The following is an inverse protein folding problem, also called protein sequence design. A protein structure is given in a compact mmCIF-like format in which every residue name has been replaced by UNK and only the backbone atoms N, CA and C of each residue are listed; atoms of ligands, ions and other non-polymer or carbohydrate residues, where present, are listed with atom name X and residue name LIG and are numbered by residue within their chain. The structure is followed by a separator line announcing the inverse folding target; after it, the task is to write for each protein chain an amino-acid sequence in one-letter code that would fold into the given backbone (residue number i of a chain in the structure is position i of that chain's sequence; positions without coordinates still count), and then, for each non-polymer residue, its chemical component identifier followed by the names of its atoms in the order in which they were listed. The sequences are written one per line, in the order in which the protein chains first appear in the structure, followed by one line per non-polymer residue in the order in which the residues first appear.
data_IF_816433968876
#
_entry.id   IF_816433968876
#
_cell.length_a   1.000
_cell.length_b   1.000
_cell.length_c   1.000
_cell.angle_alpha   90.00
_cell.angle_beta   90.00
_cell.angle_gamma   90.00
#
_symmetry.space_group_name_H-M   'P 1'
#
loop_
_entity.id
_entity.type
_entity.pdbx_description
1 polymer ?
#
# COMPACT_ATOMS: atom_id res chain seq x y z
N UNK A 1 1.30 4.36 102.62
CA UNK A 1 2.05 2.67 102.57
C UNK A 1 1.66 2.07 101.41
N UNK A 2 3.13 1.67 100.67
CA UNK A 2 3.22 0.52 100.03
C UNK A 2 3.19 0.06 98.27
N UNK A 3 3.26 0.89 97.94
CA UNK A 3 3.89 0.85 96.81
C UNK A 3 3.86 -1.35 96.53
N UNK A 4 3.42 -1.51 95.29
CA UNK A 4 4.22 -2.37 94.42
C UNK A 4 3.91 -2.74 92.98
N UNK A 5 5.02 -2.31 92.39
CA UNK A 5 5.43 -2.74 90.71
C UNK A 5 4.71 -4.28 90.56
N UNK A 6 4.72 -4.15 89.56
CA UNK A 6 4.60 -5.28 88.56
C UNK A 6 4.92 -4.67 87.11
N UNK A 7 5.97 -4.76 86.29
CA UNK A 7 6.49 -5.60 85.32
C UNK A 7 6.03 -5.70 83.85
N UNK A 8 6.90 -4.59 82.94
CA UNK A 8 6.35 -4.84 81.54
C UNK A 8 6.69 -6.03 80.92
N UNK A 9 6.11 -6.85 80.15
CA UNK A 9 6.36 -7.95 79.44
C UNK A 9 6.82 -7.23 77.96
N UNK A 10 7.98 -7.78 77.39
CA UNK A 10 8.35 -6.81 75.79
C UNK A 10 8.34 -7.98 75.05
N UNK A 11 7.00 -8.63 74.69
CA UNK A 11 7.16 -8.97 73.21
C UNK A 11 5.38 -9.29 72.22
N UNK A 12 5.21 -7.85 71.59
CA UNK A 12 5.12 -7.94 70.62
C UNK A 12 6.07 -8.17 69.40
N UNK A 13 5.41 -8.64 68.35
CA UNK A 13 6.12 -8.89 66.87
C UNK A 13 5.90 -7.34 66.09
N UNK A 14 7.17 -6.61 65.70
CA UNK A 14 6.38 -5.45 64.57
C UNK A 14 6.25 -5.91 63.81
N UNK A 15 4.81 -5.94 63.34
CA UNK A 15 4.76 -6.32 62.07
C UNK A 15 4.60 -4.89 60.90
N UNK A 16 6.02 -4.80 60.51
CA UNK A 16 6.53 -3.95 59.93
C UNK A 16 5.70 -4.31 58.46
N UNK A 17 4.34 -3.33 58.22
CA UNK A 17 4.66 -3.70 56.70
C UNK A 17 5.33 -3.10 55.52
N UNK A 18 6.33 -4.19 54.80
CA UNK A 18 6.56 -3.73 53.87
C UNK A 18 6.08 -3.70 52.90
N UNK A 19 5.44 -2.62 52.74
CA UNK A 19 5.09 -2.24 51.23
C UNK A 19 5.98 -2.22 50.38
N UNK A 20 5.99 -3.19 49.39
CA UNK A 20 6.50 -3.08 48.01
C UNK A 20 5.90 -2.28 47.03
N UNK A 21 6.38 -0.48 47.50
CA UNK A 21 5.92 0.00 46.23
C UNK A 21 6.78 -0.92 45.50
N UNK A 22 6.22 -1.86 43.95
CA UNK A 22 7.34 -1.64 43.12
C UNK A 22 7.60 -0.27 42.41
N UNK A 23 8.43 -0.23 42.52
CA UNK A 23 9.21 0.79 41.65
C UNK A 23 8.76 0.75 40.45
N UNK A 24 8.27 1.26 39.58
CA UNK A 24 7.53 1.27 38.19
C UNK A 24 8.69 1.59 37.13
N UNK A 25 9.89 1.21 37.52
CA UNK A 25 11.14 0.97 36.61
C UNK A 25 11.61 -0.16 35.95
N UNK A 26 11.57 -0.17 34.38
CA UNK A 26 11.76 -1.26 33.93
C UNK A 26 13.16 -1.78 34.24
N UNK A 27 13.58 -3.17 33.75
CA UNK A 27 15.01 -3.37 33.52
C UNK A 27 16.16 -2.61 33.16
N UNK A 28 16.95 -2.55 34.40
CA UNK A 28 18.10 -1.39 33.84
C UNK A 28 18.83 -2.23 33.09
N UNK A 29 18.90 -1.79 31.41
CA UNK A 29 19.18 -1.78 30.36
C UNK A 29 20.50 -0.99 30.02
N UNK A 30 22.10 -1.89 29.53
CA UNK A 30 22.80 -0.93 29.35
C UNK A 30 23.15 -0.14 27.77
N UNK A 31 23.69 0.47 27.50
CA UNK A 31 23.78 1.47 26.94
C UNK A 31 23.24 0.71 25.28
N UNK A 32 23.97 -0.48 25.29
CA UNK A 32 23.42 -1.05 24.02
C UNK A 32 22.31 -1.94 23.71
N UNK A 33 21.54 -2.60 25.00
CA UNK A 33 20.27 -3.20 25.31
C UNK A 33 19.43 -1.83 24.75
N UNK A 34 19.91 -0.46 25.22
CA UNK A 34 18.92 0.63 25.01
C UNK A 34 18.61 1.36 23.79
N UNK A 35 19.90 0.86 23.31
CA UNK A 35 19.95 0.95 21.65
C UNK A 35 19.22 0.20 20.43
N UNK A 36 19.21 -1.08 20.95
CA UNK A 36 18.65 -2.32 20.63
C UNK A 36 16.88 -2.06 20.92
N UNK A 37 16.60 -1.91 21.78
CA UNK A 37 15.49 -1.53 22.43
C UNK A 37 14.78 -0.52 21.53
N UNK A 38 15.40 0.41 21.34
CA UNK A 38 14.97 1.66 20.17
C UNK A 38 14.95 1.48 18.70
N UNK A 39 16.17 0.43 18.68
CA UNK A 39 16.25 -0.32 16.74
C UNK A 39 14.70 -0.79 16.73
N UNK A 40 14.52 -1.73 18.01
CA UNK A 40 13.05 -2.47 17.77
C UNK A 40 11.57 -1.88 17.82
N UNK A 41 11.75 -0.86 18.28
CA UNK A 41 10.53 -0.17 18.43
C UNK A 41 10.14 0.16 17.03
N UNK A 42 8.88 0.33 16.99
CA UNK A 42 7.99 0.48 15.97
C UNK A 42 8.16 1.67 15.73
N UNK A 43 8.22 2.61 14.45
CA UNK A 43 8.60 3.73 14.17
C UNK A 43 7.13 4.57 14.32
N UNK A 44 7.50 5.74 15.37
CA UNK A 44 5.84 6.73 15.51
C UNK A 44 5.21 6.98 14.81
N UNK A 45 3.93 7.62 14.42
CA UNK A 45 3.20 7.98 13.46
C UNK A 45 4.28 9.27 13.25
N UNK A 46 4.14 10.14 13.87
CA UNK A 46 5.56 11.44 13.41
C UNK A 46 6.51 10.99 12.75
N UNK A 47 7.52 9.96 13.20
CA UNK A 47 8.46 9.48 11.94
C UNK A 47 8.29 9.00 11.13
N UNK A 48 7.13 7.95 10.79
CA UNK A 48 6.55 7.65 9.51
C UNK A 48 6.41 8.56 8.82
N UNK A 49 5.33 9.74 9.47
CA UNK A 49 5.11 11.00 8.20
C UNK A 49 5.86 11.32 7.92
N UNK A 50 7.36 11.99 8.80
CA UNK A 50 8.19 12.67 8.38
C UNK A 50 9.05 11.79 7.18
N UNK A 51 9.43 10.24 7.20
CA UNK A 51 10.10 9.36 6.31
C UNK A 51 8.97 9.52 5.02
N UNK A 52 7.86 9.12 5.10
CA UNK A 52 7.31 9.94 3.88
C UNK A 52 7.27 11.29 3.12
N UNK A 53 7.07 12.21 4.20
CA UNK A 53 7.15 13.74 3.40
C UNK A 53 8.61 13.95 2.84
N UNK A 54 9.65 13.17 3.11
CA UNK A 54 11.16 13.33 2.70
C UNK A 54 11.04 13.05 1.52
N UNK A 55 10.83 11.27 1.54
CA UNK A 55 10.66 10.74 0.29
C UNK A 55 9.53 11.55 -0.94
N UNK A 56 8.86 11.93 -0.20
CA UNK A 56 7.52 12.92 -1.35
C UNK A 56 8.15 13.91 -1.88
N UNK A 57 9.47 14.92 -1.14
CA UNK A 57 10.25 15.96 -1.26
C UNK A 57 11.26 15.76 -2.46
N UNK A 58 11.36 14.25 -2.52
CA UNK A 58 12.51 13.68 -3.27
C UNK A 58 11.52 13.01 -4.61
N UNK A 59 10.76 12.87 -4.40
CA UNK A 59 10.31 12.27 -5.77
C UNK A 59 9.76 13.66 -6.53
N UNK A 60 9.07 14.77 -5.62
CA UNK A 60 8.63 16.37 -6.46
C UNK A 60 10.04 16.61 -7.14
N UNK A 61 11.38 16.73 -6.71
CA UNK A 61 12.29 16.85 -7.23
C UNK A 61 13.17 16.67 -8.50
N UNK A 62 12.27 15.29 -8.86
CA UNK A 62 13.16 14.42 -9.87
C UNK A 62 12.91 15.15 -11.57
N UNK A 63 13.64 14.75 -12.11
CA UNK A 63 13.09 14.91 -13.53
C UNK A 63 12.20 15.12 -14.38
N UNK A 64 11.62 15.11 -15.24
CA UNK A 64 10.41 14.68 -16.11
C UNK A 64 11.06 13.37 -16.81
N UNK A 65 12.12 13.50 -16.84
CA UNK A 65 12.46 12.39 -17.97
C UNK A 65 12.54 11.16 -16.84
N UNK A 66 13.08 11.14 -15.62
CA UNK A 66 13.06 10.34 -14.92
C UNK A 66 12.15 9.68 -13.96
N UNK A 67 10.89 10.17 -14.54
CA UNK A 67 10.45 10.28 -13.26
C UNK A 67 9.36 9.29 -15.24
N UNK A 68 9.55 9.50 -16.12
CA UNK A 68 8.61 9.16 -17.51
C UNK A 68 9.53 7.66 -17.55
N UNK A 69 10.80 7.53 -17.25
CA UNK A 69 11.59 6.08 -17.56
C UNK A 69 11.15 5.35 -16.44
N UNK A 70 10.68 5.97 -15.25
CA UNK A 70 10.57 4.77 -14.21
C UNK A 70 9.43 4.66 -13.84
N UNK A 71 7.82 5.43 -14.57
CA UNK A 71 6.61 5.33 -14.49
C UNK A 71 6.42 4.41 -15.41
N UNK A 72 6.84 4.27 -17.02
CA UNK A 72 6.51 3.49 -18.23
C UNK A 72 7.18 2.05 -17.22
N UNK A 73 8.76 1.58 -16.68
CA UNK A 73 9.18 0.67 -16.21
C UNK A 73 7.95 -0.30 -15.11
N UNK A 74 6.90 0.73 -14.34
CA UNK A 74 6.01 0.23 -13.49
C UNK A 74 5.05 -0.09 -14.40
N UNK A 75 4.39 0.89 -15.04
CA UNK A 75 3.47 0.07 -16.24
C UNK A 75 3.43 -1.43 -16.88
N UNK A 76 4.80 -1.51 -17.13
CA UNK A 76 5.41 -2.30 -17.68
C UNK A 76 4.94 -3.91 -16.49
N UNK A 77 5.80 -3.73 -15.53
CA UNK A 77 6.11 -4.10 -14.66
C UNK A 77 4.45 -5.09 -13.77
N UNK A 78 3.66 -3.87 -13.79
CA UNK A 78 2.19 -3.89 -13.72
C UNK A 78 1.48 -5.14 -14.35
N UNK A 79 1.61 -5.65 -15.61
CA UNK A 79 1.09 -6.14 -16.73
C UNK A 79 1.87 -7.81 -16.24
N UNK A 80 2.86 -7.64 -15.18
CA UNK A 80 2.86 -9.29 -15.12
C UNK A 80 1.87 -9.90 -13.87
N UNK A 81 1.01 -8.71 -13.49
CA UNK A 81 -0.41 -9.44 -12.69
C UNK A 81 -1.27 -10.18 -13.54
N UNK A 82 -1.69 -9.92 -14.25
CA UNK A 82 -2.31 -10.32 -15.51
C UNK A 82 -1.97 -11.88 -15.84
N UNK A 83 -0.49 -11.93 -16.14
CA UNK A 83 0.68 -12.86 -16.65
C UNK A 83 0.52 -13.91 -15.07
N UNK A 84 1.03 -13.51 -13.83
CA UNK A 84 0.84 -13.81 -13.18
C UNK A 84 -0.84 -14.80 -12.31
N UNK A 85 -1.85 -13.76 -12.41
CA UNK A 85 -2.94 -14.06 -12.02
C UNK A 85 -3.60 -15.61 -13.24
N UNK A 86 -3.46 -15.19 -14.40
CA UNK A 86 -3.72 -16.07 -15.55
C UNK A 86 -2.88 -17.57 -15.95
N UNK A 87 -1.75 -17.54 -15.67
CA UNK A 87 -0.54 -18.90 -14.95
C UNK A 87 -1.52 -19.52 -14.37
N UNK A 88 -1.55 -18.95 -12.90
CA UNK A 88 -2.39 -19.95 -11.60
C UNK A 88 -3.49 -20.56 -12.12
N UNK A 89 -4.18 -19.27 -12.89
CA UNK A 89 -5.86 -20.25 -13.39
C UNK A 89 -5.46 -21.17 -14.18
N UNK A 90 -5.01 -20.86 -15.08
CA UNK A 90 -5.05 -22.12 -16.23
C UNK A 90 -4.34 -23.53 -15.60
N UNK A 91 -3.69 -23.35 -15.00
CA UNK A 91 -2.72 -24.24 -13.88
C UNK A 91 -3.41 -25.13 -12.80
N UNK A 92 -4.34 -24.49 -12.61
CA UNK A 92 -4.97 -24.86 -11.10
C UNK A 92 -6.28 -25.44 -11.42
N UNK A 93 -6.74 -26.54 -10.89
CA UNK A 93 -8.17 -27.12 -11.18
C UNK A 93 -9.51 -26.08 -10.68
N UNK A 94 -10.37 -26.63 -11.71
CA UNK A 94 -11.56 -26.20 -11.66
C UNK A 94 -12.02 -26.02 -10.03
N UNK A 95 -12.44 -25.63 -9.27
CA UNK A 95 -12.81 -25.62 -7.87
C UNK A 95 -12.68 -24.27 -7.22
N UNK A 96 -13.19 -24.57 -6.45
CA UNK A 96 -14.41 -23.10 -5.49
C UNK A 96 -12.77 -22.27 -5.03
N UNK A 97 -11.86 -23.01 -4.58
CA UNK A 97 -11.26 -22.33 -3.68
C UNK A 97 -9.80 -21.80 -4.67
N UNK A 98 -10.13 -22.42 -6.22
CA UNK A 98 -9.07 -21.33 -7.05
C UNK A 98 -8.68 -19.88 -7.15
N UNK A 99 -10.44 -19.47 -7.30
CA UNK A 99 -9.74 -17.65 -7.46
C UNK A 99 -8.59 -16.96 -6.42
N UNK A 100 -9.24 -18.32 -5.11
CA UNK A 100 -8.31 -17.44 -3.63
C UNK A 100 -6.66 -17.90 -4.12
N UNK A 101 -6.18 -18.86 -4.84
CA UNK A 101 -4.83 -18.93 -5.23
C UNK A 101 -4.97 -18.20 -6.25
N UNK A 102 -4.82 -18.31 -6.95
CA UNK A 102 -4.80 -17.27 -8.59
C UNK A 102 -4.72 -15.78 -8.21
N UNK A 103 -5.31 -15.49 -7.23
CA UNK A 103 -5.36 -14.07 -6.49
C UNK A 103 -3.87 -13.64 -5.83
N UNK A 104 -3.44 -14.95 -5.67
CA UNK A 104 -1.62 -14.40 -5.07
C UNK A 104 -0.89 -14.04 -6.33
N UNK A 105 -1.18 -14.38 -7.66
CA UNK A 105 -0.72 -13.59 -8.88
C UNK A 105 -1.11 -12.29 -8.79
N UNK A 106 -1.93 -11.32 -7.90
CA UNK A 106 -2.02 -9.83 -8.08
C UNK A 106 -0.81 -9.41 -7.60
N UNK A 107 -0.24 -10.27 -6.50
CA UNK A 107 1.13 -9.55 -5.95
C UNK A 107 2.19 -9.19 -6.80
N UNK A 108 2.44 -9.75 -7.67
CA UNK A 108 3.61 -10.04 -8.13
C UNK A 108 4.06 -8.82 -8.60
N UNK A 109 3.40 -8.01 -9.94
CA UNK A 109 3.46 -6.66 -10.52
C UNK A 109 3.58 -5.82 -9.33
N UNK A 110 3.11 -5.88 -7.96
CA UNK A 110 3.33 -4.62 -6.77
C UNK A 110 4.78 -4.90 -5.97
N UNK A 111 5.18 -6.23 -6.26
CA UNK A 111 6.25 -6.63 -5.67
C UNK A 111 7.43 -5.90 -6.36
N UNK A 112 7.21 -5.93 -7.73
CA UNK A 112 8.77 -5.68 -8.66
C UNK A 112 8.31 -4.06 -8.45
N UNK A 113 7.43 -3.38 -8.53
CA UNK A 113 7.39 -2.42 -8.90
C UNK A 113 8.06 -1.68 -7.57
N UNK A 114 7.70 -2.04 -6.10
CA UNK A 114 8.13 -1.41 -4.90
C UNK A 114 9.11 -1.76 -4.52
N UNK A 115 9.10 -3.03 -4.42
CA UNK A 115 11.16 -3.63 -4.55
C UNK A 115 11.59 -3.07 -5.41
N UNK A 116 11.67 -3.07 -6.88
CA UNK A 116 12.42 -2.07 -7.75
C UNK A 116 12.16 -0.54 -7.71
N UNK A 117 11.49 -0.17 -6.64
CA UNK A 117 11.61 1.50 -6.69
C UNK A 117 11.43 2.29 -7.75
N UNK A 118 10.20 2.27 -8.38
CA UNK A 118 9.58 2.45 -9.45
C UNK A 118 8.20 2.78 -9.34
N UNK A 119 8.11 4.57 -10.37
CA UNK A 119 6.94 5.17 -9.50
C UNK A 119 5.63 4.60 -10.04
N UNK A 120 4.88 4.43 -9.28
CA UNK A 120 3.44 3.79 -9.86
C UNK A 120 2.48 5.47 -9.11
N UNK A 121 1.84 5.67 -10.16
CA UNK A 121 0.59 6.64 -9.84
C UNK A 121 -0.20 6.78 -8.66
N UNK A 122 -0.50 5.49 -8.05
CA UNK A 122 -1.23 5.24 -6.89
C UNK A 122 -0.75 5.04 -5.38
N UNK A 123 0.82 5.22 -5.46
CA UNK A 123 1.49 5.02 -4.64
C UNK A 123 1.82 6.74 -4.12
N UNK A 124 2.17 7.36 -5.39
CA UNK A 124 2.26 8.85 -5.43
C UNK A 124 0.66 9.72 -5.19
N UNK A 125 -0.55 8.77 -4.79
CA UNK A 125 -1.44 9.65 -4.10
C UNK A 125 -1.12 9.95 -2.51
N UNK A 126 -0.42 9.07 -1.90
CA UNK A 126 0.22 10.06 -0.72
C UNK A 126 1.24 10.46 -0.24
N UNK A 127 2.68 10.14 -0.99
CA UNK A 127 3.47 10.57 -0.75
C UNK A 127 4.05 12.02 -0.84
N UNK A 128 3.61 12.60 -2.20
CA UNK A 128 3.82 14.02 -2.56
C UNK A 128 3.02 14.70 -1.77
N UNK A 129 1.50 14.42 -1.63
CA UNK A 129 0.70 14.66 -0.76
C UNK A 129 0.71 15.60 0.50
N UNK A 130 1.54 14.41 1.05
CA UNK A 130 1.81 15.07 2.45
C UNK A 130 3.25 16.37 2.82
N UNK A 131 4.28 16.89 1.88
CA UNK A 131 4.86 17.86 1.85
C UNK A 131 3.54 18.80 0.97
N UNK A 132 2.78 18.84 0.57
CA UNK A 132 1.93 19.76 -0.41
C UNK A 132 0.84 20.00 1.00
N UNK A 133 0.33 19.13 1.92
CA UNK A 133 -0.44 19.35 3.01
C UNK A 133 0.49 20.67 4.07
N UNK A 134 1.72 20.15 4.45
CA UNK A 134 2.32 20.74 5.28
C UNK A 134 3.14 22.01 4.34
N UNK A 135 2.83 22.17 3.54
CA UNK A 135 3.41 23.49 2.99
C UNK A 135 2.31 24.72 2.04
N UNK A 136 1.10 23.84 1.32
CA UNK A 136 0.39 24.53 1.27
C UNK A 136 0.48 25.49 0.17
N UNK A 137 2.07 25.69 -1.25
CA UNK A 137 1.82 26.46 -2.09
C UNK A 137 1.05 25.77 -3.20
N UNK A 138 1.09 27.41 -4.04
CA UNK A 138 0.57 26.67 -5.34
C UNK A 138 1.73 26.62 -6.40
N UNK A 139 3.04 26.67 -5.94
CA UNK A 139 4.41 25.93 -6.74
C UNK A 139 4.29 24.52 -6.67
N UNK A 140 3.67 24.52 -5.16
CA UNK A 140 4.25 22.04 -4.70
C UNK A 140 2.97 22.06 -5.45
N UNK A 141 1.47 22.65 -5.91
CA UNK A 141 0.83 21.64 -6.01
C UNK A 141 0.90 21.62 -7.82
N UNK A 142 1.63 22.85 -8.41
CA UNK A 142 1.69 22.65 -9.63
C UNK A 142 2.96 21.39 -9.89
N UNK A 143 4.05 21.38 -8.83
CA UNK A 143 4.85 19.87 -8.51
C UNK A 143 3.90 18.79 -8.97
N UNK A 144 3.14 18.77 -7.93
CA UNK A 144 2.60 16.96 -7.47
C UNK A 144 1.58 17.13 -9.15
N UNK A 145 0.87 17.97 -9.46
CA UNK A 145 0.39 18.00 -10.54
C UNK A 145 1.28 17.46 -12.24
N UNK A 146 2.26 17.68 -12.31
CA UNK A 146 3.04 17.35 -12.94
C UNK A 146 3.82 16.06 -12.88
N UNK A 147 4.08 15.69 -11.71
CA UNK A 147 4.47 14.31 -11.07
C UNK A 147 3.32 13.58 -11.50
N UNK A 148 2.19 14.07 -11.29
CA UNK A 148 0.76 12.64 -11.41
C UNK A 148 0.78 12.43 -12.93
N UNK A 149 0.51 13.63 -13.45
CA UNK A 149 0.48 13.17 -15.29
C UNK A 149 1.33 12.64 -16.03
N UNK A 150 2.80 12.84 -15.50
CA UNK A 150 4.05 12.39 -16.24
C UNK A 150 3.49 10.79 -15.98
N UNK A 151 3.70 10.37 -14.02
CA UNK A 151 3.70 8.93 -14.40
C UNK A 151 2.47 8.36 -14.29
N UNK A 152 1.48 8.91 -13.82
CA UNK A 152 0.02 8.63 -14.95
C UNK A 152 -0.16 7.99 -16.20
N UNK A 153 0.17 9.15 -17.01
CA UNK A 153 0.45 8.58 -18.44
C UNK A 153 1.57 7.59 -19.31
N UNK A 154 2.82 7.83 -18.30
CA UNK A 154 3.82 6.78 -18.73
C UNK A 154 3.30 5.46 -18.15
N UNK A 155 2.52 5.41 -16.61
CA UNK A 155 1.98 4.00 -16.53
C UNK A 155 1.10 3.07 -17.40
N UNK A 156 -0.10 4.37 -18.11
CA UNK A 156 -0.63 4.09 -18.56
C UNK A 156 -0.37 3.05 -20.03
N UNK A 157 0.85 3.71 -20.44
CA UNK A 157 1.18 3.73 -21.97
C UNK A 157 2.31 2.19 -21.56
N UNK A 158 2.61 2.27 -20.46
CA UNK A 158 3.29 0.62 -20.55
C UNK A 158 2.06 -0.39 -20.04
N UNK A 159 1.37 -0.24 -19.75
CA UNK A 159 0.16 -1.23 -19.21
C UNK A 159 -0.39 -1.42 -20.74
N UNK A 160 -0.64 -0.70 -21.32
CA UNK A 160 -1.05 -0.97 -22.86
C UNK A 160 -0.31 -1.13 -24.09
N UNK A 161 1.22 -1.19 -23.91
CA UNK A 161 2.35 -2.03 -24.70
C UNK A 161 2.65 -3.49 -24.40
N UNK A 162 2.62 -3.83 -22.85
CA UNK A 162 2.22 -5.01 -22.68
C UNK A 162 1.09 -5.48 -22.70
N UNK A 163 -0.26 -5.12 -22.30
CA UNK A 163 -1.18 -6.06 -22.80
C UNK A 163 -1.39 -6.17 -24.12
N UNK A 164 -1.04 -5.08 -25.15
CA UNK A 164 -1.05 -5.36 -26.84
C UNK A 164 0.14 -6.73 -27.13
N UNK A 165 1.33 -6.37 -26.62
CA UNK A 165 2.66 -7.93 -26.78
C UNK A 165 1.44 -8.94 -25.84
N UNK A 166 1.34 -9.23 -24.97
CA UNK A 166 0.60 -10.17 -24.60
C UNK A 166 -0.70 -10.64 -25.34
N UNK A 167 -1.46 -9.62 -25.64
CA UNK A 167 -2.64 -10.52 -26.49
C UNK A 167 -2.42 -10.57 -28.41
N UNK A 168 -1.42 -10.22 -28.65
CA UNK A 168 -1.06 -10.44 -30.06
C UNK A 168 0.39 -11.14 -30.76
N UNK A 169 1.01 -11.81 -29.86
CA UNK A 169 1.89 -12.56 -29.83
C UNK A 169 1.20 -14.12 -29.42
N UNK A 170 2.23 -15.62 -29.88
CA UNK A 170 1.84 -16.52 -29.19
C UNK A 170 2.86 -16.81 -28.23
N UNK A 171 3.39 -15.92 -27.53
CA UNK A 171 4.25 -16.30 -26.19
C UNK A 171 3.73 -16.90 -25.25
N UNK A 172 2.12 -17.17 -24.86
CA UNK A 172 1.55 -17.91 -24.29
C UNK A 172 0.44 -18.73 -25.11
N UNK A 173 0.54 -20.27 -24.54
CA UNK A 173 -0.35 -21.01 -25.08
C UNK A 173 -2.16 -20.73 -24.66
N UNK A 174 -3.04 -21.45 -25.72
CA UNK A 174 -4.26 -20.46 -25.87
C UNK A 174 -5.73 -21.08 -24.96
N UNK A 175 -5.18 -22.01 -23.86
CA UNK A 175 -5.51 -22.17 -22.58
C UNK A 175 -5.07 -21.02 -21.57
N UNK A 176 -3.95 -20.69 -21.57
CA UNK A 176 -3.44 -19.34 -20.92
C UNK A 176 -4.33 -18.09 -21.21
N UNK A 177 -4.42 -18.27 -22.82
CA UNK A 177 -5.46 -16.57 -22.87
C UNK A 177 -6.80 -16.97 -22.57
N UNK A 178 -7.29 -17.86 -22.34
CA UNK A 178 -8.68 -18.12 -21.69
C UNK A 178 -8.57 -17.78 -20.43
N UNK A 179 -7.49 -18.07 -19.76
CA UNK A 179 -7.79 -17.76 -18.42
C UNK A 179 -7.12 -16.02 -18.61
N UNK A 180 -6.58 -15.88 -19.10
CA UNK A 180 -6.37 -14.08 -19.33
C UNK A 180 -7.47 -13.15 -19.52
N UNK A 181 -8.46 -13.59 -20.39
CA UNK A 181 -9.30 -13.09 -20.79
C UNK A 181 -10.94 -13.30 -19.93
N UNK A 182 -10.48 -14.67 -19.05
CA UNK A 182 -11.49 -14.50 -17.37
C UNK A 182 -11.16 -13.82 -16.59
N UNK A 183 -9.67 -13.30 -16.27
CA UNK A 183 -9.26 -12.62 -15.15
C UNK A 183 -9.73 -11.10 -15.62
N UNK A 184 -9.49 -10.53 -16.91
CA UNK A 184 -9.40 -9.34 -17.21
C UNK A 184 -10.98 -9.19 -17.38
N UNK A 185 -11.46 -10.06 -17.70
CA UNK A 185 -13.82 -9.99 -17.55
C UNK A 185 -14.09 -9.39 -16.28
N UNK A 186 -13.48 -10.29 -15.12
CA UNK A 186 -13.71 -10.07 -13.92
C UNK A 186 -13.42 -8.46 -13.42
N UNK A 187 -11.98 -8.09 -13.99
CA UNK A 187 -11.41 -7.07 -13.57
C UNK A 187 -12.60 -5.46 -13.70
N UNK A 188 -13.14 -5.86 -15.17
CA UNK A 188 -13.79 -4.58 -15.78
C UNK A 188 -15.40 -4.96 -15.47
N UNK A 189 -15.52 -5.96 -14.10
CA UNK A 189 -17.33 -6.16 -13.95
C UNK A 189 -17.79 -4.67 -13.03
N UNK A 190 -19.11 -4.32 -13.57
CA UNK A 190 -19.92 -3.28 -12.34
C UNK A 190 -19.87 -1.57 -13.94
N UNK A 191 -20.67 -1.08 -12.86
CA UNK A 191 -21.02 -0.02 -13.26
C UNK A 191 -20.00 0.93 -13.32
N UNK A 192 -20.22 2.56 -13.76
CA UNK A 192 -19.67 3.52 -13.37
C UNK A 192 -19.21 3.78 -11.42
N UNK A 193 -20.22 4.00 -10.60
CA UNK A 193 -20.62 4.12 -9.36
C UNK A 193 -19.77 3.15 -8.39
N UNK A 194 -20.13 1.73 -9.34
CA UNK A 194 -19.43 0.27 -8.38
C UNK A 194 -17.63 0.12 -8.83
N UNK A 195 -17.07 0.43 -10.03
CA UNK A 195 -16.35 0.72 -10.01
C UNK A 195 -15.87 2.04 -9.62
N UNK A 196 -16.20 3.06 -9.14
CA UNK A 196 -15.65 3.96 -8.48
C UNK A 196 -15.24 3.68 -6.75
N UNK A 197 -16.06 3.10 -6.50
CA UNK A 197 -16.22 2.77 -4.71
C UNK A 197 -15.44 1.61 -4.99
N UNK A 198 -15.08 0.86 -5.63
CA UNK A 198 -13.69 -0.36 -5.77
C UNK A 198 -12.77 0.60 -5.77
N UNK A 199 -12.62 1.46 -6.66
CA UNK A 199 -11.75 2.28 -6.69
C UNK A 199 -10.83 3.20 -5.14
N UNK A 200 -12.21 3.64 -4.40
CA UNK A 200 -11.94 4.04 -3.40
C UNK A 200 -11.18 3.43 -2.36
N UNK A 201 -11.86 2.32 -2.27
CA UNK A 201 -11.08 1.01 -1.36
C UNK A 201 -9.60 0.50 -1.72
N UNK A 202 -9.46 0.47 -2.72
CA UNK A 202 -8.25 0.02 -3.25
C UNK A 202 -7.09 1.29 -3.17
N UNK A 203 -7.77 2.71 -3.43
CA UNK A 203 -6.96 3.68 -3.12
C UNK A 203 -6.79 3.72 -1.80
N UNK A 204 -7.49 3.42 -1.09
CA UNK A 204 -7.19 3.97 0.43
C UNK A 204 -6.01 2.41 0.78
N UNK A 205 -6.20 0.94 0.40
CA UNK A 205 -5.63 0.19 0.73
C UNK A 205 -3.88 0.06 0.44
N UNK A 206 -3.95 0.46 -0.83
CA UNK A 206 -2.62 1.02 -1.29
C UNK A 206 -1.56 1.74 -0.51
N UNK A 207 -1.99 2.94 -0.32
CA UNK A 207 -1.70 3.97 0.35
C UNK A 207 -1.71 4.19 1.43
N UNK A 208 -2.30 2.87 2.60
CA UNK A 208 -1.75 2.29 3.62
C UNK A 208 -1.15 1.47 3.65
N UNK A 209 -0.43 0.70 2.38
CA UNK A 209 0.42 -0.18 2.63
C UNK A 209 1.67 0.82 2.25
N UNK A 210 1.52 1.52 1.59
CA UNK A 210 3.07 2.76 1.40
C UNK A 210 3.01 3.41 2.57
N UNK A 211 1.96 3.71 3.30
CA UNK A 211 2.39 4.47 4.89
C UNK A 211 2.42 3.31 6.03
N UNK A 212 2.58 2.35 5.24
CA UNK A 212 2.77 0.85 6.46
C UNK A 212 4.79 0.84 6.31
N UNK A 213 5.43 0.50 5.34
CA UNK A 213 6.22 0.52 4.68
C UNK A 213 7.55 1.12 5.33
N UNK A 214 8.04 2.07 5.73
CA UNK A 214 8.46 3.05 6.61
C UNK A 214 9.05 1.87 7.62
N UNK A 215 7.90 1.55 8.53
CA UNK A 215 8.24 0.78 9.74
C UNK A 215 7.99 -0.39 9.58
N UNK A 216 8.33 -1.13 8.53
CA UNK A 216 8.15 -2.38 8.20
C UNK A 216 9.29 -2.95 7.71
N UNK A 217 10.57 -2.25 7.90
CA UNK A 217 12.31 -2.91 7.72
C UNK A 217 12.09 -4.85 7.93
N UNK A 218 12.30 -5.17 6.92
CA UNK A 218 12.72 -6.78 7.09
C UNK A 218 11.33 -7.57 6.87
N UNK A 219 10.19 -6.85 6.84
CA UNK A 219 8.75 -7.44 6.71
C UNK A 219 8.03 -6.75 5.42
N UNK A 220 8.94 -5.98 4.74
CA UNK A 220 8.02 -5.24 3.18
C UNK A 220 7.37 -6.46 2.55
N UNK A 221 7.77 -7.64 1.71
CA UNK A 221 7.36 -8.24 1.23
C UNK A 221 6.28 -9.02 1.98
N UNK A 222 5.73 -9.26 3.36
CA UNK A 222 4.85 -9.94 3.55
C UNK A 222 3.68 -8.83 3.58
N UNK A 223 3.90 -7.42 4.05
CA UNK A 223 2.85 -6.13 3.76
C UNK A 223 2.63 -5.75 2.43
N UNK A 224 3.10 -6.18 1.24
CA UNK A 224 3.27 -5.77 0.04
C UNK A 224 1.85 -7.20 -0.62
N UNK A 225 2.43 -8.11 -0.32
CA UNK A 225 2.11 -9.38 -0.48
C UNK A 225 0.48 -9.42 -0.13
N UNK A 226 0.29 -9.48 1.60
CA UNK A 226 -1.02 -9.14 2.29
C UNK A 226 -2.04 -8.06 1.86
N UNK A 227 -1.35 -6.97 1.53
CA UNK A 227 -2.26 -5.72 1.27
C UNK A 227 -3.11 -5.72 -0.64
N UNK A 228 -2.10 -6.06 -1.37
CA UNK A 228 -1.98 -6.41 -2.54
C UNK A 228 -2.95 -7.30 -2.67
N UNK A 229 -2.80 -8.78 -2.36
CA UNK A 229 -3.83 -9.88 -2.14
C UNK A 229 -5.23 -9.57 -1.65
N UNK A 230 -5.66 -8.63 -0.36
CA UNK A 230 -6.61 -8.14 -0.32
C UNK A 230 -7.52 -7.17 -1.26
N UNK A 231 -6.64 -6.66 -2.17
CA UNK A 231 -7.40 -5.79 -3.52
C UNK A 231 -7.35 -6.91 -4.31
N UNK A 232 -6.95 -7.91 -4.62
CA UNK A 232 -7.37 -8.91 -5.62
C UNK A 232 -8.27 -9.58 -5.38
N UNK A 233 -8.45 -10.27 -3.80
CA UNK A 233 -9.52 -11.12 -3.58
C UNK A 233 -10.89 -10.27 -3.06
N UNK A 234 -10.35 -9.23 -2.87
CA UNK A 234 -11.83 -8.38 -2.76
C UNK A 234 -12.61 -8.21 -4.23
N UNK A 235 -11.93 -8.07 -5.17
CA UNK A 235 -12.29 -7.23 -6.50
C UNK A 235 -12.38 -6.08 -6.84
N UNK A 236 -11.06 -4.90 -5.77
CA UNK A 236 -11.70 -3.90 -5.59
C UNK A 236 -10.52 -3.42 -7.25
N UNK A 237 -10.55 -1.99 -7.49
CA UNK A 237 -10.13 -1.81 -8.76
C UNK A 237 -9.12 -0.35 -8.43
N UNK A 238 -7.96 -1.17 -8.99
CA UNK A 238 -7.21 -0.48 -9.13
C UNK A 238 -6.30 -0.18 -10.63
N UNK A 239 -6.33 1.26 -10.42
CA UNK A 239 -5.84 1.95 -12.13
C UNK A 239 -5.10 1.30 -12.64
N UNK A 240 -4.09 1.21 -12.52
CA UNK A 240 -2.58 0.79 -13.35
C UNK A 240 -2.97 -0.79 -13.05
N UNK A 241 -3.25 -1.58 -12.47
CA UNK A 241 -3.74 -2.51 -12.43
C UNK A 241 -3.98 -3.50 -13.61
N UNK A 242 -5.83 -2.49 -13.24
CA UNK A 242 -6.64 -2.81 -14.41
C UNK A 242 -6.80 -2.62 -15.45
N UNK A 243 -5.82 -1.22 -16.14
CA UNK A 243 -5.64 -0.89 -17.20
C UNK A 243 -4.91 -1.86 -18.01
N UNK A 244 -3.76 -2.94 -17.89
CA UNK A 244 -3.36 -4.01 -18.25
C UNK A 244 -4.55 -4.95 -18.55
N UNK A 245 -5.64 -5.34 -17.92
CA UNK A 245 -6.29 -5.98 -17.93
C UNK A 245 -7.76 -5.60 -18.95
N UNK A 246 -8.06 -4.41 -18.55
CA UNK A 246 -8.61 -3.40 -19.86
C UNK A 246 -8.31 -3.50 -21.23
N UNK A 247 -6.95 -3.36 -21.27
CA UNK A 247 -6.42 -3.06 -22.80
C UNK A 247 -5.72 -4.31 -23.21
N UNK A 248 -5.72 -5.59 -22.67
CA UNK A 248 -6.08 -7.06 -23.05
C UNK A 248 -7.06 -6.79 -23.70
N UNK A 249 -7.99 -6.39 -22.82
CA UNK A 249 -9.52 -6.96 -23.97
C UNK A 249 -9.96 -6.01 -24.97
N UNK A 250 -9.53 -4.81 -25.20
CA UNK A 250 -9.49 -4.06 -26.10
C UNK A 250 -8.23 -4.65 -26.94
N UNK A 251 -7.44 -5.15 -27.15
CA UNK A 251 -6.35 -5.80 -28.34
C UNK A 251 -6.71 -6.87 -28.25
N UNK A 252 -7.51 -7.90 -27.73
CA UNK A 252 -8.24 -8.88 -28.22
C UNK A 252 -9.95 -8.53 -29.03
N UNK A 253 -10.07 -7.33 -28.94
CA UNK A 253 -11.62 -7.02 -29.61
C UNK A 253 -12.89 -7.20 -28.95
N UNK A 254 -12.78 -7.51 -27.47
CA UNK A 254 -13.65 -8.22 -26.55
C UNK A 254 -14.12 -6.37 -25.85
N UNK A 255 -13.24 -5.65 -25.97
CA UNK A 255 -13.87 -4.14 -25.30
C UNK A 255 -13.21 -3.43 -26.71
N UNK A 256 -14.18 -2.04 -26.19
CA UNK A 256 -14.03 -0.63 -26.78
C UNK A 256 -13.01 0.00 -25.98
N UNK A 257 -12.08 1.14 -26.91
CA UNK A 257 -11.40 2.05 -25.99
C UNK A 257 -12.40 2.78 -25.24
N UNK A 258 -13.76 3.01 -25.42
CA UNK A 258 -14.93 4.16 -24.27
C UNK A 258 -14.59 3.16 -23.56
N UNK A 259 -15.28 1.81 -23.16
CA UNK A 259 -15.45 0.61 -22.04
C UNK A 259 -13.88 0.90 -21.58
N UNK A 260 -12.43 1.22 -22.12
CA UNK A 260 -11.32 1.09 -21.29
C UNK A 260 -11.00 2.68 -20.39
N UNK A 261 -11.76 3.46 -21.18
CA UNK A 261 -11.74 5.18 -20.61
C UNK A 261 -12.63 5.06 -19.92
N UNK A 262 -13.70 5.22 -20.38
CA UNK A 262 -15.17 5.53 -19.75
C UNK A 262 -15.83 4.36 -18.25
N UNK A 263 -15.39 2.98 -18.94
CA UNK A 263 -15.82 2.30 -17.64
C UNK A 263 -14.91 1.64 -17.00
N UNK A 264 -13.64 2.13 -17.07
CA UNK A 264 -12.32 1.70 -16.11
C UNK A 264 -11.98 2.72 -15.87
N UNK A 265 -10.77 3.54 -16.55
CA UNK A 265 -9.67 3.98 -16.11
C UNK A 265 -9.82 4.98 -15.25
N UNK A 266 -11.41 6.03 -16.00
CA UNK A 266 -11.72 7.16 -15.18
C UNK A 266 -12.14 6.86 -13.57
N UNK A 267 -13.48 6.31 -13.78
CA UNK A 267 -13.91 6.14 -12.23
C UNK A 267 -13.01 5.54 -11.20
N UNK A 268 -12.16 4.70 -11.55
CA UNK A 268 -10.52 4.01 -10.80
C UNK A 268 -9.78 4.49 -10.85
N UNK A 269 -9.21 5.90 -11.27
CA UNK A 269 -8.61 7.17 -11.28
C UNK A 269 -9.03 8.03 -9.85
N UNK A 270 -10.39 8.35 -10.12
CA UNK A 270 -11.24 9.15 -9.32
C UNK A 270 -10.95 8.38 -8.03
N UNK A 271 -11.52 7.46 -7.97
CA UNK A 271 -11.53 6.37 -7.02
C UNK A 271 -10.30 6.47 -5.96
N UNK A 272 -9.23 5.92 -7.12
CA UNK A 272 -8.11 5.67 -6.15
C UNK A 272 -7.20 7.02 -5.92
N UNK A 273 -7.24 7.83 -5.99
CA UNK A 273 -7.49 9.66 -5.97
C UNK A 273 -8.10 9.97 -4.44
N UNK A 274 -8.75 9.41 -4.36
CA UNK A 274 -10.04 9.73 -3.50
C UNK A 274 -9.28 9.13 -2.19
N UNK A 275 -9.41 7.98 -2.45
CA UNK A 275 -9.07 6.72 -1.36
C UNK A 275 -7.60 7.01 -1.10
N UNK A 276 -6.77 7.10 -1.76
CA UNK A 276 -5.25 7.60 -1.08
C UNK A 276 -5.40 8.89 -0.61
N UNK A 277 -5.89 10.05 -1.37
CA UNK A 277 -5.04 11.41 -0.97
C UNK A 277 -6.31 11.76 0.55
N UNK A 278 -7.50 11.69 0.70
CA UNK A 278 -7.97 11.87 1.74
C UNK A 278 -8.16 10.68 2.82
N UNK A 279 -8.38 9.45 2.43
CA UNK A 279 -8.65 8.50 3.94
C UNK A 279 -6.97 8.27 4.27
N UNK A 280 -5.96 8.28 3.61
CA UNK A 280 -4.66 8.23 4.06
C UNK A 280 -3.72 9.57 4.18
N UNK A 281 -3.47 10.29 3.25
CA UNK A 281 -2.98 11.37 3.37
C UNK A 281 -3.42 12.68 4.28
N UNK A 282 -4.50 12.89 4.38
CA UNK A 282 -5.52 14.10 5.05
C UNK A 282 -5.48 13.42 6.49
N UNK A 283 -6.00 12.02 6.59
CA UNK A 283 -6.56 11.65 7.78
C UNK A 283 -5.15 11.76 9.02
N UNK A 284 -3.72 10.61 8.34
CA UNK A 284 -2.90 10.72 9.02
C UNK A 284 -2.09 12.35 9.02
N UNK A 285 -2.36 13.11 8.00
CA UNK A 285 -1.41 14.15 8.23
C UNK A 285 -2.45 15.26 9.57
N UNK A 286 -3.67 14.96 9.30
CA UNK A 286 -4.52 15.68 10.91
C UNK A 286 -3.88 14.43 11.78
N UNK A 287 -4.13 13.51 12.22
CA UNK A 287 -3.44 12.88 13.30
C UNK A 287 -2.01 13.36 13.78
N UNK A 288 -0.93 13.41 12.65
CA UNK A 288 0.01 13.84 13.46
C UNK A 288 0.30 15.58 13.87
N UNK A 289 -0.51 15.96 13.36
CA UNK A 289 -0.70 17.82 13.49
C UNK A 289 -1.77 18.11 14.77
N UNK A 290 -2.67 17.09 14.80
CA UNK A 290 -3.25 17.76 15.62
C UNK A 290 -3.59 17.32 17.18
N UNK A 291 -2.20 15.78 17.43
CA UNK A 291 -1.68 15.14 18.32
C UNK A 291 -0.61 16.48 18.73
N UNK A 292 -0.22 17.38 18.77
CA UNK A 292 0.67 18.41 18.94
C UNK A 292 -0.08 19.51 19.77
#
# INVERSE_FOLDING_TARGET
MTSRHVGADPRAPDTTNDDEQSDGRGPDLDADEQKKAKEEQSLSASVTYEAIRREGEKELARSPQALAWSGLAAGLSMGFILVAEGLLRSHLPDASWRPLVAKLGYSVGFLIVMLGSQHLYTENTLTPIVPLLSRRSGAMLGRVLRLWAIVFATNLIGTIVFAWVVARTTLFDPEVHTAFVGVATEAMRGDFATTLLRGIFAGWLIALMVWMLPGSKGAQFAVIVVMTYLVGVAGLAHVIAGSTDAAYLVARGMATWGDYAGGFVIPTFIGNTLGGVTLVAALNHAQVVGGE
#
